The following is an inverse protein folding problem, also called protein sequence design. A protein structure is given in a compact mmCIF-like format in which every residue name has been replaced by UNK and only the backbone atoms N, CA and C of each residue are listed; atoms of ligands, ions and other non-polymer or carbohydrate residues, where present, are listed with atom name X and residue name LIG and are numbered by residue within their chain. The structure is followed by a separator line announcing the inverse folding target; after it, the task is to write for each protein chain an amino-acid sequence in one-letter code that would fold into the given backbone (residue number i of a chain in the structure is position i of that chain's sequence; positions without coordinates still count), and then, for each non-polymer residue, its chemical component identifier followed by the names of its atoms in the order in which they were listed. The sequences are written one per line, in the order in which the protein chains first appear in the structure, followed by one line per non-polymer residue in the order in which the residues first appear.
data_IF_590526008570
#
_entry.id   IF_590526008570
#
_cell.length_a   1.000
_cell.length_b   1.000
_cell.length_c   1.000
_cell.angle_alpha   90.00
_cell.angle_beta   90.00
_cell.angle_gamma   90.00
#
_symmetry.space_group_name_H-M   'P 1'
#
loop_
_entity.id
_entity.type
_entity.pdbx_description
1 polymer ?
#
# COMPACT_ATOMS: atom_id res chain seq x y z
N UNK A 1 -5.69 -9.39 9.07
CA UNK A 1 -5.22 -8.04 9.67
C UNK A 1 -5.19 -6.73 9.15
N UNK A 2 -4.15 -6.80 8.38
CA UNK A 2 -4.34 -5.27 7.41
C UNK A 2 -4.91 -5.59 6.11
N UNK A 3 -4.81 -6.16 5.10
CA UNK A 3 -5.84 -6.19 3.71
C UNK A 3 -7.34 -5.75 4.30
N UNK A 4 -7.33 -7.00 5.21
CA UNK A 4 -8.95 -7.12 6.06
C UNK A 4 -9.72 -5.78 5.93
N UNK A 5 -8.94 -4.80 7.04
CA UNK A 5 -8.96 -3.39 7.39
C UNK A 5 -9.00 -2.51 6.47
N UNK A 6 -8.14 -2.67 4.58
CA UNK A 6 -8.16 -1.47 4.27
C UNK A 6 -9.71 -2.26 3.13
N UNK A 7 -10.09 -3.85 3.16
CA UNK A 7 -11.25 -3.58 2.33
C UNK A 7 -12.38 -3.27 3.32
N UNK A 8 -12.19 -3.39 4.68
CA UNK A 8 -13.36 -2.97 5.24
C UNK A 8 -13.46 -1.14 5.24
N UNK A 9 -12.60 -0.66 4.98
CA UNK A 9 -12.26 0.91 4.89
C UNK A 9 -13.08 1.19 3.66
N UNK A 10 -12.99 0.72 2.58
CA UNK A 10 -12.82 1.10 0.96
C UNK A 10 -14.19 0.70 0.82
N UNK A 11 -14.79 -0.03 1.44
CA UNK A 11 -16.08 -0.96 1.85
C UNK A 11 -17.20 0.20 2.01
N UNK A 12 -16.80 1.23 3.11
CA UNK A 12 -17.37 2.55 3.67
C UNK A 12 -17.25 3.43 3.20
N UNK A 13 -16.04 3.75 2.66
CA UNK A 13 -15.44 4.91 1.92
C UNK A 13 -15.94 4.89 0.67
N UNK A 14 -16.47 5.17 -0.33
CA UNK A 14 -16.67 5.08 -1.36
C UNK A 14 -16.10 6.08 -2.04
N UNK A 15 -15.28 7.62 -1.85
CA UNK A 15 -14.69 8.44 -2.31
C UNK A 15 -13.13 8.35 -2.25
N UNK A 16 -12.79 6.68 -1.46
CA UNK A 16 -11.19 6.54 -1.48
C UNK A 16 -11.46 5.49 -2.22
N UNK A 17 -9.95 5.58 -2.74
CA UNK A 17 -9.80 4.06 -4.15
C UNK A 17 -7.93 4.03 -3.75
N UNK A 18 -7.81 3.11 -3.38
CA UNK A 18 -6.42 2.37 -3.21
C UNK A 18 -5.72 2.78 -4.80
N UNK A 19 -4.13 3.15 -4.56
CA UNK A 19 -3.37 3.36 -5.37
C UNK A 19 -2.36 2.33 -5.29
N UNK A 20 -1.77 1.75 -6.72
CA UNK A 20 -0.04 0.88 -6.54
C UNK A 20 0.56 1.48 -5.56
N UNK A 21 0.79 1.19 -4.56
CA UNK A 21 2.38 1.63 -3.87
C UNK A 21 3.74 1.13 -4.98
N UNK A 22 3.70 0.40 -5.62
CA UNK A 22 4.79 -0.12 -5.98
C UNK A 22 4.87 1.07 -7.51
N UNK A 23 4.11 1.32 -8.18
CA UNK A 23 4.19 2.18 -9.08
C UNK A 23 4.54 3.75 -8.16
N UNK A 24 4.02 4.25 -7.19
CA UNK A 24 4.37 5.40 -6.78
C UNK A 24 6.03 5.21 -6.30
N UNK A 25 6.76 4.12 -5.79
CA UNK A 25 7.18 3.56 -5.16
C UNK A 25 8.44 3.88 -6.34
N UNK A 26 7.86 3.54 -6.93
CA UNK A 26 9.44 3.46 -8.19
C UNK A 26 9.13 4.83 -9.20
N UNK A 27 8.08 5.55 -9.30
CA UNK A 27 7.93 7.16 -9.79
C UNK A 27 8.58 8.23 -8.49
N UNK A 28 8.85 7.86 -7.54
CA UNK A 28 9.98 8.59 -6.27
C UNK A 28 11.44 7.90 -6.42
N UNK A 29 11.57 6.88 -7.18
CA UNK A 29 12.87 6.79 -7.82
C UNK A 29 13.68 6.20 -6.41
N UNK A 30 12.96 5.00 -5.64
CA UNK A 30 13.75 4.78 -4.27
C UNK A 30 14.25 3.68 -4.28
N UNK A 31 14.58 3.23 -5.53
CA UNK A 31 15.20 1.61 -5.33
C UNK A 31 14.19 0.86 -5.94
N UNK A 32 14.67 -0.43 -6.05
CA UNK A 32 14.00 -1.75 -6.01
C UNK A 32 13.19 -1.73 -5.39
N UNK A 33 11.41 -2.46 -5.75
CA UNK A 33 10.64 -2.49 -4.79
C UNK A 33 10.83 -4.08 -3.79
N UNK A 34 10.67 -3.65 -2.88
CA UNK A 34 11.12 -5.00 -1.71
C UNK A 34 9.76 -5.88 -1.35
N UNK A 35 8.68 -5.45 -1.75
CA UNK A 35 7.35 -6.09 -1.47
C UNK A 35 7.41 -7.13 -2.32
N UNK A 36 6.33 -8.06 -2.35
CA UNK A 36 5.51 -8.79 -3.27
C UNK A 36 4.62 -8.20 -3.38
N UNK A 37 3.73 -7.98 -4.67
CA UNK A 37 2.66 -7.44 -5.57
C UNK A 37 2.95 -5.85 -5.88
N UNK A 38 1.68 -5.55 -6.00
CA UNK A 38 1.33 -3.64 -6.83
C UNK A 38 0.61 -3.05 -5.42
N UNK A 39 0.30 -3.30 -4.64
CA UNK A 39 -0.69 -2.69 -3.95
C UNK A 39 -0.58 -1.69 -2.27
N UNK A 40 0.74 -2.75 -1.73
CA UNK A 40 0.94 -2.57 -0.92
C UNK A 40 2.09 -2.67 -0.57
N UNK A 41 2.70 -2.45 0.21
CA UNK A 41 4.22 -2.48 1.26
C UNK A 41 4.25 -3.29 2.25
N UNK A 42 4.53 -4.78 2.11
CA UNK A 42 5.09 -5.45 3.08
C UNK A 42 6.52 -5.76 3.13
N UNK A 43 6.85 -5.17 4.77
CA UNK A 43 8.06 -5.84 5.12
C UNK A 43 8.30 -6.78 5.88
N UNK A 44 8.96 -7.95 6.09
CA UNK A 44 9.37 -9.14 6.87
C UNK A 44 10.41 -9.15 7.32
N UNK A 45 10.79 -8.97 8.67
CA UNK A 45 12.14 -9.16 9.09
C UNK A 45 13.21 -10.49 8.73
N UNK A 46 12.75 -11.54 8.65
CA UNK A 46 13.45 -12.38 7.66
C UNK A 46 14.20 -12.27 6.28
N UNK A 47 13.20 -11.42 5.51
CA UNK A 47 13.90 -10.93 4.51
C UNK A 47 14.06 -9.83 3.86
N UNK A 48 13.91 -8.72 4.98
CA UNK A 48 14.53 -7.51 4.72
C UNK A 48 15.37 -6.90 5.67
N UNK A 49 15.48 -7.54 6.92
CA UNK A 49 16.39 -7.03 7.82
C UNK A 49 15.88 -5.71 8.37
N UNK A 50 15.02 -5.71 8.45
CA UNK A 50 14.05 -4.93 9.49
C UNK A 50 12.71 -5.38 9.76
N UNK A 51 12.25 -4.06 10.21
CA UNK A 51 10.80 -4.82 11.17
C UNK A 51 9.92 -4.68 10.43
N UNK A 52 9.22 -5.89 11.14
CA UNK A 52 7.57 -6.17 10.26
C UNK A 52 7.25 -5.09 10.12
N UNK A 53 6.61 -4.71 8.60
CA UNK A 53 5.88 -3.08 7.98
C UNK A 53 5.10 -3.73 7.22
N UNK A 54 3.84 -3.00 7.13
CA UNK A 54 2.51 -2.97 6.63
C UNK A 54 1.99 -1.38 6.22
N UNK A 55 2.31 -0.98 4.40
CA UNK A 55 1.53 -0.06 4.44
C UNK A 55 1.12 0.00 2.61
N UNK A 56 -0.30 1.00 2.91
CA UNK A 56 -0.68 1.12 1.63
C UNK A 56 -1.33 2.87 1.73
N UNK A 57 -1.19 3.12 -0.32
CA UNK A 57 -1.29 4.37 -0.73
C UNK A 57 -2.66 4.53 -0.79
N UNK A 58 -3.89 5.27 -0.56
CA UNK A 58 -5.26 5.83 -0.72
C UNK A 58 -5.27 7.07 -1.28
N UNK A 59 -6.14 7.42 -2.58
CA UNK A 59 -6.13 8.76 -2.80
C UNK A 59 -7.67 9.28 -2.47
N UNK A 60 -8.14 10.10 -1.75
CA UNK A 60 -9.92 10.74 -1.84
C UNK A 60 -9.54 11.27 -3.24
N UNK A 61 -10.62 10.41 -3.86
CA UNK A 61 -11.57 11.16 -5.05
C UNK A 61 -11.89 12.46 -4.93
N UNK A 62 -12.00 13.78 -5.40
CA UNK A 62 -12.65 14.82 -5.46
C UNK A 62 -13.80 14.86 -6.41
N UNK A 63 -15.26 14.74 -5.19
CA UNK A 63 -16.23 14.65 -6.12
C UNK A 63 -16.06 15.99 -7.16
N UNK A 64 -16.41 15.76 -8.30
CA UNK A 64 -16.97 16.38 -9.47
C UNK A 64 -17.69 17.18 -9.62
#
# INVERSE_FOLDING_TARGET
ENEDRIAAFLARNSAFRQLSAHDIWLSQNLGPWPSDGHDALKLKPSRHNTDGFFACVMQKERLA
#
